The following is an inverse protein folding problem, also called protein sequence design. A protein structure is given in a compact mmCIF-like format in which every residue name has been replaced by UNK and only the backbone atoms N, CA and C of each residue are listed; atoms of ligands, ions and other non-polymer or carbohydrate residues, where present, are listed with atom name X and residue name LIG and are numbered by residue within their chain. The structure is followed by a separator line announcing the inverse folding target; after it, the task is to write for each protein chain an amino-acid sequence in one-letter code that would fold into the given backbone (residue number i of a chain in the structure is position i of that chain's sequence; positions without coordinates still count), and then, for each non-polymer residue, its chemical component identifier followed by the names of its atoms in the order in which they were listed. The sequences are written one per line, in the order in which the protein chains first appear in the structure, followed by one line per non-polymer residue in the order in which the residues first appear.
data_IF_735776575264
#
_entry.id   IF_735776575264
#
_cell.length_a   1.000
_cell.length_b   1.000
_cell.length_c   1.000
_cell.angle_alpha   90.00
_cell.angle_beta   90.00
_cell.angle_gamma   90.00
#
_symmetry.space_group_name_H-M   'P 1'
#
loop_
_entity.id
_entity.type
_entity.pdbx_description
1 polymer ?
#
# COMPACT_ATOMS: atom_id res chain seq x y z
N UNK A 1 -37.65 32.55 -59.43
CA UNK A 1 -36.56 31.58 -57.83
C UNK A 1 -37.37 31.26 -57.09
N UNK A 2 -37.03 29.84 -56.46
CA UNK A 2 -37.85 28.66 -55.98
C UNK A 2 -38.28 29.06 -54.67
N UNK A 3 -39.28 28.44 -54.27
CA UNK A 3 -39.65 28.60 -52.85
C UNK A 3 -40.08 27.09 -52.13
N UNK A 4 -39.71 27.42 -50.85
CA UNK A 4 -40.20 26.37 -49.80
C UNK A 4 -39.40 25.31 -49.49
N UNK A 5 -39.89 25.15 -47.97
CA UNK A 5 -40.03 24.10 -46.76
C UNK A 5 -40.94 22.83 -47.46
N UNK A 6 -39.90 21.78 -46.38
CA UNK A 6 -40.64 20.86 -46.31
C UNK A 6 -40.37 19.72 -45.43
N UNK A 7 -40.89 19.29 -44.34
CA UNK A 7 -41.11 18.40 -42.83
C UNK A 7 -41.09 17.28 -43.04
N UNK A 8 -40.92 16.26 -41.54
CA UNK A 8 -41.81 15.66 -41.27
C UNK A 8 -40.97 14.12 -41.10
N UNK A 9 -40.37 13.61 -40.02
CA UNK A 9 -40.02 12.15 -39.74
C UNK A 9 -40.13 11.75 -38.67
N UNK A 10 -41.16 12.04 -37.33
CA UNK A 10 -40.61 11.58 -36.27
C UNK A 10 -41.77 10.57 -36.34
N UNK A 11 -41.39 8.94 -35.73
CA UNK A 11 -42.56 7.88 -36.05
C UNK A 11 -41.73 7.37 -34.30
N UNK A 12 -42.06 7.21 -33.45
CA UNK A 12 -42.18 6.61 -32.25
C UNK A 12 -42.38 5.11 -32.56
N UNK A 13 -41.51 4.55 -31.50
CA UNK A 13 -41.49 3.28 -31.02
C UNK A 13 -41.94 3.21 -29.48
N UNK A 14 -42.90 3.48 -28.66
CA UNK A 14 -43.14 3.15 -27.32
C UNK A 14 -43.14 1.50 -27.25
N UNK A 15 -42.24 1.04 -26.20
CA UNK A 15 -42.01 -0.16 -26.05
C UNK A 15 -42.52 0.44 -23.98
N UNK A 16 -44.04 0.29 -23.25
CA UNK A 16 -44.09 -0.22 -22.74
C UNK A 16 -43.47 -1.98 -22.06
N UNK A 17 -42.98 -1.39 -21.11
CA UNK A 17 -42.10 -2.61 -20.45
C UNK A 17 -41.79 -2.68 -18.89
N UNK A 18 -42.57 -2.30 -18.11
CA UNK A 18 -42.45 -3.22 -16.83
C UNK A 18 -42.53 -4.70 -16.64
N UNK A 19 -41.24 -4.57 -16.09
CA UNK A 19 -41.30 -5.78 -15.74
C UNK A 19 -40.36 -5.61 -14.22
N UNK A 20 -40.61 -5.49 -13.48
CA UNK A 20 -39.89 -5.84 -11.81
C UNK A 20 -39.50 -7.34 -11.77
N UNK A 21 -38.11 -7.69 -11.56
CA UNK A 21 -37.89 -9.14 -11.23
C UNK A 21 -37.16 -8.27 -10.11
N UNK A 22 -37.96 -8.38 -8.91
CA UNK A 22 -37.25 -9.50 -7.76
C UNK A 22 -36.11 -10.11 -7.55
N UNK A 23 -35.05 -9.70 -7.46
CA UNK A 23 -33.87 -10.94 -6.64
C UNK A 23 -34.23 -11.01 -5.49
N UNK A 24 -34.91 -12.20 -4.60
CA UNK A 24 -35.08 -12.52 -3.52
C UNK A 24 -33.67 -13.50 -3.69
N UNK A 25 -32.65 -13.08 -3.10
CA UNK A 25 -31.23 -13.44 -2.34
C UNK A 25 -32.26 -14.50 -1.09
N UNK A 26 -31.87 -15.58 -1.91
CA UNK A 26 -32.19 -16.74 -0.09
C UNK A 26 -31.01 -17.05 0.29
N UNK A 27 -30.89 -16.12 1.53
CA UNK A 27 -30.18 -16.77 2.53
C UNK A 27 -30.08 -17.96 3.10
N UNK A 28 -29.90 -18.95 2.65
CA UNK A 28 -29.31 -20.30 2.86
C UNK A 28 -29.13 -20.51 3.98
N UNK A 29 -28.83 -20.55 5.32
CA UNK A 29 -28.94 -20.33 6.56
C UNK A 29 -28.01 -21.82 6.64
N UNK A 30 -26.99 -22.39 6.61
CA UNK A 30 -26.66 -23.79 6.56
C UNK A 30 -26.08 -23.90 8.00
N UNK A 31 -26.68 -23.62 9.21
CA UNK A 31 -25.66 -24.25 10.45
C UNK A 31 -25.32 -25.61 10.45
N UNK A 32 -23.93 -25.67 10.37
CA UNK A 32 -22.82 -27.12 11.06
C UNK A 32 -23.03 -26.78 12.27
N UNK A 33 -24.09 -27.58 13.10
CA UNK A 33 -23.46 -27.73 14.54
C UNK A 33 -22.66 -28.91 14.75
N UNK A 34 -21.77 -28.87 15.60
CA UNK A 34 -20.59 -29.70 15.88
C UNK A 34 -21.06 -30.18 17.10
N UNK A 35 -21.13 -31.97 16.51
CA UNK A 35 -21.41 -32.52 18.31
C UNK A 35 -20.25 -32.78 18.99
N UNK A 36 -20.37 -32.91 20.13
CA UNK A 36 -19.50 -33.59 21.52
C UNK A 36 -19.90 -34.78 21.56
N UNK A 37 -18.70 -35.93 21.43
CA UNK A 37 -19.01 -36.77 21.88
C UNK A 37 -18.16 -36.64 23.62
N UNK A 38 -18.62 -37.46 24.55
CA UNK A 38 -18.35 -37.71 25.94
C UNK A 38 -17.27 -39.23 26.19
N UNK A 39 -16.60 -38.84 27.03
CA UNK A 39 -15.72 -40.59 27.46
C UNK A 39 -16.25 -40.27 28.77
N UNK A 40 -16.54 -41.72 29.47
CA UNK A 40 -16.34 -41.85 30.80
C UNK A 40 -15.34 -43.24 30.80
N UNK A 41 -14.28 -42.46 31.42
CA UNK A 41 -14.33 -43.52 33.33
C UNK A 41 -13.88 -44.58 32.84
N UNK A 42 -12.63 -45.21 33.32
CA UNK A 42 -12.24 -45.61 34.45
C UNK A 42 -10.93 -46.15 35.22
N UNK A 43 -10.19 -46.11 36.22
CA UNK A 43 -9.46 -47.15 37.05
C UNK A 43 -7.97 -45.99 37.31
N UNK A 44 -7.81 -46.22 38.83
CA UNK A 44 -7.22 -45.91 39.60
C UNK A 44 -5.79 -47.27 39.89
N UNK A 45 -4.97 -46.75 41.36
CA UNK A 45 -4.51 -46.37 42.03
C UNK A 45 -3.12 -45.96 41.95
N UNK A 46 -2.23 -45.57 42.81
CA UNK A 46 -1.87 -45.42 44.10
C UNK A 46 -1.19 -44.01 44.87
N UNK A 47 -1.43 -43.57 45.99
CA UNK A 47 -0.32 -43.19 46.91
C UNK A 47 0.82 -42.35 46.64
N UNK A 48 0.88 -41.36 47.64
CA UNK A 48 1.38 -40.97 48.98
C UNK A 48 1.22 -39.02 48.48
N UNK A 49 0.56 -38.33 49.99
CA UNK A 49 1.49 -37.96 50.61
C UNK A 49 0.90 -36.11 51.10
N UNK A 50 0.52 -35.69 51.94
CA UNK A 50 -0.02 -35.55 53.15
C UNK A 50 0.21 -33.71 53.05
N UNK A 51 -1.10 -33.28 54.07
CA UNK A 51 -1.23 -31.91 54.54
C UNK A 51 -1.70 -30.48 54.54
N UNK A 52 -2.48 -30.46 55.11
CA UNK A 52 -2.40 -28.82 55.31
C UNK A 52 -3.59 -27.86 54.92
N UNK A 53 -4.77 -27.87 55.58
CA UNK A 53 -6.24 -27.04 55.51
C UNK A 53 -5.49 -25.96 56.23
N UNK A 54 -5.97 -24.61 55.66
CA UNK A 54 -6.71 -23.51 56.51
C UNK A 54 -6.80 -22.36 55.80
N UNK A 55 -7.40 -21.65 55.65
CA UNK A 55 -8.30 -19.93 55.67
C UNK A 55 -7.69 -18.90 54.53
N UNK A 56 -8.72 -18.47 54.10
CA UNK A 56 -8.47 -17.16 53.48
C UNK A 56 -9.12 -15.88 54.47
N UNK A 57 -8.44 -14.85 54.40
CA UNK A 57 -8.56 -13.51 55.14
C UNK A 57 -9.31 -12.66 54.19
N UNK A 58 -9.91 -12.32 54.38
CA UNK A 58 -10.35 -10.93 53.63
C UNK A 58 -10.11 -9.67 54.71
N UNK A 59 -10.25 -8.67 53.91
CA UNK A 59 -10.11 -7.36 54.70
C UNK A 59 -10.37 -6.22 53.62
N UNK A 60 -11.20 -4.95 54.18
CA UNK A 60 -12.43 -4.66 53.80
C UNK A 60 -12.45 -3.18 53.43
N UNK A 61 -13.34 -2.73 52.18
CA UNK A 61 -13.31 -1.45 51.78
C UNK A 61 -13.50 0.01 52.30
N UNK A 62 -13.25 1.18 52.44
CA UNK A 62 -13.69 1.99 52.34
C UNK A 62 -12.99 2.94 53.29
N UNK A 63 -11.85 3.37 52.65
CA UNK A 63 -12.02 5.00 53.09
C UNK A 63 -11.29 5.84 52.23
N UNK A 64 -12.42 6.90 51.76
CA UNK A 64 -11.81 8.05 50.42
C UNK A 64 -10.96 9.00 51.10
N UNK A 65 -9.92 9.40 50.31
CA UNK A 65 -9.54 10.80 50.05
C UNK A 65 -9.77 11.17 48.52
N UNK A 66 -10.42 12.18 48.03
CA UNK A 66 -10.03 12.70 46.82
C UNK A 66 -9.42 14.61 46.97
N UNK A 67 -7.97 14.32 46.52
CA UNK A 67 -7.83 15.30 45.92
C UNK A 67 -5.91 15.06 44.98
N UNK A 68 -6.77 14.37 44.26
CA UNK A 68 -5.59 14.48 42.80
C UNK A 68 -7.01 15.28 41.69
N UNK A 69 -6.01 16.44 41.44
CA UNK A 69 -6.64 16.57 39.83
C UNK A 69 -6.19 16.01 38.80
N UNK A 70 -6.74 15.59 38.82
CA UNK A 70 -6.62 14.79 37.37
C UNK A 70 -7.07 15.85 35.94
N UNK A 71 -5.79 16.29 35.86
CA UNK A 71 -5.67 17.44 34.55
C UNK A 71 -6.58 16.12 33.41
N UNK A 72 -7.55 16.58 33.05
CA UNK A 72 -7.87 16.02 32.12
C UNK A 72 -6.92 16.53 30.55
N UNK A 73 -6.50 15.39 30.20
CA UNK A 73 -5.27 15.97 28.88
C UNK A 73 -6.34 16.69 28.30
N UNK A 74 -6.11 17.65 27.64
CA UNK A 74 -6.41 18.41 26.43
C UNK A 74 -6.64 17.34 24.93
N UNK A 75 -5.51 16.42 25.20
CA UNK A 75 -5.23 15.68 24.52
C UNK A 75 -6.61 14.42 23.90
N UNK A 76 -6.89 13.90 22.50
CA UNK A 76 -7.75 13.01 22.13
C UNK A 76 -7.73 12.11 21.40
N UNK A 77 -7.03 10.60 21.49
CA UNK A 77 -6.99 9.68 20.83
C UNK A 77 -8.69 9.59 20.02
N UNK A 78 -8.78 9.70 18.54
CA UNK A 78 -10.28 9.50 17.81
C UNK A 78 -9.94 8.26 16.40
N UNK A 79 -10.80 7.61 16.37
CA UNK A 79 -11.27 6.08 15.71
C UNK A 79 -9.69 6.36 14.48
N UNK A 80 -9.10 5.35 14.46
CA UNK A 80 -8.44 5.50 13.12
C UNK A 80 -8.88 5.81 12.00
N UNK A 81 -8.22 6.19 11.22
CA UNK A 81 -8.93 6.55 9.61
C UNK A 81 -8.37 4.72 8.70
N UNK A 82 -9.32 5.25 7.40
CA UNK A 82 -9.05 4.27 6.61
C UNK A 82 -9.95 3.20 6.95
N UNK A 83 -9.60 2.33 5.96
CA UNK A 83 -10.39 0.63 6.01
C UNK A 83 -9.57 -0.16 6.96
N UNK A 84 -8.18 -0.18 6.66
CA UNK A 84 -7.41 -1.42 7.74
C UNK A 84 -7.44 -0.19 8.73
N UNK A 85 -7.65 0.56 9.22
CA UNK A 85 -7.49 1.10 10.62
C UNK A 85 -6.20 1.71 10.92
N UNK A 86 -5.46 1.81 10.02
CA UNK A 86 -4.28 1.50 10.11
C UNK A 86 -3.07 3.00 10.20
N UNK A 87 -4.20 3.89 10.05
CA UNK A 87 -3.84 5.30 10.32
C UNK A 87 -4.03 5.82 11.53
N UNK A 88 -3.40 6.46 12.60
CA UNK A 88 -3.79 6.59 14.00
C UNK A 88 -4.38 8.68 13.63
N UNK A 89 -5.46 8.61 14.66
CA UNK A 89 -6.01 10.36 14.51
C UNK A 89 -5.80 10.51 15.90
N UNK A 90 -5.18 11.60 16.41
CA UNK A 90 -5.80 12.36 17.56
C UNK A 90 -5.59 13.78 17.27
N UNK A 91 -5.84 14.42 18.79
CA UNK A 91 -6.22 16.24 18.54
C UNK A 91 -6.12 16.66 19.70
N UNK A 92 -4.93 17.84 19.61
CA UNK A 92 -4.68 18.29 20.72
C UNK A 92 -5.55 19.71 20.58
N UNK A 93 -6.28 19.89 22.02
CA UNK A 93 -7.28 20.97 22.16
C UNK A 93 -8.43 20.78 20.59
N UNK A 94 -8.53 22.42 20.18
CA UNK A 94 -9.61 22.54 19.35
C UNK A 94 -9.05 22.40 18.31
N UNK A 95 -8.56 22.03 17.18
CA UNK A 95 -7.19 22.64 15.77
C UNK A 95 -8.64 23.18 15.00
N UNK A 96 -8.32 24.01 14.32
CA UNK A 96 -9.16 24.30 13.57
C UNK A 96 -8.87 24.12 11.95
N UNK A 97 -9.93 24.08 11.06
CA UNK A 97 -9.47 23.96 9.89
C UNK A 97 -8.64 25.41 9.19
N UNK A 98 -7.65 25.32 8.40
CA UNK A 98 -7.24 26.24 7.84
C UNK A 98 -6.74 26.10 6.24
N UNK A 99 -6.91 26.87 5.86
CA UNK A 99 -5.96 26.78 4.14
C UNK A 99 -4.50 26.80 4.08
N UNK A 100 -3.76 27.43 5.33
CA UNK A 100 -2.58 26.75 5.45
C UNK A 100 -1.69 26.40 6.87
N UNK A 101 -1.17 25.31 5.70
CA UNK A 101 -0.68 23.68 6.79
C UNK A 101 0.75 24.13 7.14
N UNK A 102 1.20 23.87 8.26
CA UNK A 102 2.29 24.02 8.73
C UNK A 102 2.35 22.27 8.86
N UNK A 103 2.74 21.21 8.71
CA UNK A 103 3.13 19.94 8.63
C UNK A 103 5.01 19.86 9.28
N UNK A 104 4.64 18.83 10.02
CA UNK A 104 5.87 18.01 10.45
C UNK A 104 5.88 16.70 11.13
N UNK A 105 7.37 16.20 10.69
CA UNK A 105 7.54 15.07 11.36
C UNK A 105 7.31 15.25 12.27
N UNK A 106 7.85 13.67 13.30
CA UNK A 106 7.52 13.33 14.75
C UNK A 106 9.20 13.22 15.31
N UNK A 107 9.48 12.44 15.11
CA UNK A 107 11.09 11.56 15.43
C UNK A 107 11.99 11.94 15.18
N UNK A 108 12.81 13.04 15.35
CA UNK A 108 14.10 13.47 14.77
C UNK A 108 13.45 15.45 14.19
N UNK A 109 12.74 15.69 14.17
CA UNK A 109 12.04 16.67 13.83
C UNK A 109 11.51 18.08 14.82
N UNK A 110 10.41 17.31 15.61
CA UNK A 110 9.83 18.36 16.84
C UNK A 110 10.14 17.44 17.80
N UNK A 111 10.60 16.06 18.21
CA UNK A 111 11.44 15.37 19.59
C UNK A 111 12.81 15.10 18.82
N UNK A 112 13.23 15.01 19.52
CA UNK A 112 14.52 14.03 19.74
C UNK A 112 13.93 12.17 19.35
N UNK A 113 15.01 11.83 18.46
CA UNK A 113 14.82 10.46 18.02
C UNK A 113 14.40 9.48 18.91
N UNK A 114 13.63 8.90 18.99
CA UNK A 114 13.44 7.24 19.64
C UNK A 114 14.28 6.37 19.53
N UNK A 115 15.17 6.40 18.56
CA UNK A 115 17.00 5.29 18.45
C UNK A 115 17.75 6.09 17.67
N UNK A 116 18.95 5.22 17.41
CA UNK A 116 19.88 5.67 16.58
C UNK A 116 20.71 7.06 17.50
N UNK A 117 21.55 7.93 16.01
CA UNK A 117 22.47 9.03 16.96
C UNK A 117 21.69 10.06 17.65
N UNK A 118 21.83 10.66 18.88
CA UNK A 118 20.84 11.60 19.51
C UNK A 118 19.78 11.20 20.21
N UNK A 119 19.22 9.78 20.12
CA UNK A 119 17.77 9.00 20.87
C UNK A 119 18.43 9.46 22.64
N UNK A 120 17.08 9.56 22.74
CA UNK A 120 16.44 9.92 24.21
C UNK A 120 16.90 8.08 24.92
N UNK A 121 17.71 8.28 25.96
CA UNK A 121 17.58 7.48 26.70
C UNK A 121 16.22 6.41 27.38
N UNK A 122 16.00 5.32 26.89
CA UNK A 122 14.79 4.58 27.60
C UNK A 122 14.47 4.94 28.94
N UNK A 123 13.06 5.30 28.95
CA UNK A 123 12.71 5.48 30.60
C UNK A 123 12.79 4.02 31.37
N UNK A 124 13.06 4.30 32.84
CA UNK A 124 13.12 3.23 33.73
C UNK A 124 11.58 2.13 33.56
N UNK A 125 11.69 1.28 33.69
CA UNK A 125 10.46 0.63 33.86
C UNK A 125 9.76 0.95 34.81
N UNK A 126 8.23 1.32 34.91
CA UNK A 126 7.70 1.55 35.85
C UNK A 126 7.36 3.47 35.52
N UNK A 127 8.53 4.10 35.11
CA UNK A 127 8.45 5.51 34.34
C UNK A 127 7.61 5.88 33.24
N UNK A 128 6.81 7.38 33.47
CA UNK A 128 6.55 7.57 31.73
C UNK A 128 7.21 8.04 30.60
N UNK A 129 6.41 7.39 29.48
CA UNK A 129 7.77 7.42 28.18
C UNK A 129 8.70 8.66 28.18
N UNK A 130 9.67 8.38 28.27
CA UNK A 130 10.94 9.43 27.90
C UNK A 130 10.71 9.71 26.47
N UNK A 131 10.84 11.37 26.56
CA UNK A 131 10.79 12.29 25.05
C UNK A 131 11.37 13.58 25.74
N UNK A 132 12.20 14.20 24.71
CA UNK A 132 12.54 15.75 24.50
C UNK A 132 12.59 16.48 23.18
N UNK A 133 12.48 17.68 23.93
CA UNK A 133 12.38 18.27 22.34
C UNK A 133 13.64 18.30 21.43
N UNK A 134 13.40 18.26 20.05
CA UNK A 134 14.44 18.31 19.63
C UNK A 134 15.58 19.49 19.62
N UNK A 135 14.94 20.94 19.72
CA UNK A 135 15.52 21.98 20.25
C UNK A 135 14.20 22.45 20.74
N UNK A 136 15.08 23.59 21.51
CA UNK A 136 14.25 24.25 22.76
C UNK A 136 13.08 25.52 22.23
N UNK A 137 13.68 25.91 20.85
CA UNK A 137 12.36 26.75 20.02
C UNK A 137 11.33 26.22 19.62
N UNK A 138 11.63 24.42 19.30
CA UNK A 138 10.06 23.98 18.76
C UNK A 138 9.12 24.99 18.96
N UNK A 139 8.38 24.50 20.92
CA UNK A 139 7.29 25.16 21.15
C UNK A 139 6.92 26.20 20.67
N UNK A 140 7.73 27.16 20.86
CA UNK A 140 7.96 28.69 20.28
C UNK A 140 7.31 28.86 19.15
N UNK A 141 8.23 28.00 18.25
CA UNK A 141 7.71 28.36 16.58
C UNK A 141 6.26 27.74 16.25
N UNK A 142 6.22 26.28 16.94
CA UNK A 142 4.75 26.09 16.79
C UNK A 142 3.47 26.72 17.28
N UNK A 143 3.78 27.66 18.38
CA UNK A 143 2.96 28.47 18.86
C UNK A 143 2.65 29.69 17.82
N UNK A 144 4.14 30.46 17.23
CA UNK A 144 3.82 31.03 16.34
C UNK A 144 3.04 31.26 15.29
N UNK A 145 3.56 29.77 14.84
CA UNK A 145 2.98 29.70 13.47
C UNK A 145 1.31 29.58 13.54
N UNK A 146 0.88 29.02 14.66
CA UNK A 146 -0.59 28.67 15.00
C UNK A 146 -1.17 30.34 15.00
N UNK A 147 -0.20 31.34 15.66
CA UNK A 147 -1.18 32.52 15.67
C UNK A 147 -0.73 33.39 14.92
N UNK A 148 -0.22 33.20 13.48
CA UNK A 148 0.56 33.56 12.12
C UNK A 148 -1.24 32.67 11.60
N UNK A 149 -2.04 31.80 11.43
CA UNK A 149 -3.22 31.25 11.06
C UNK A 149 -2.70 29.39 10.71
N UNK A 150 -1.40 29.19 10.95
CA UNK A 150 -1.11 27.87 10.03
C UNK A 150 -2.27 26.79 11.01
N UNK A 151 -2.72 25.88 10.33
CA UNK A 151 -3.29 24.53 11.12
C UNK A 151 -1.97 23.75 10.94
N UNK A 152 -1.69 23.43 12.54
CA UNK A 152 -0.52 22.18 12.86
C UNK A 152 -0.90 20.93 12.43
N UNK A 153 -0.27 20.66 11.79
CA UNK A 153 -0.18 18.97 11.93
C UNK A 153 1.38 17.67 11.91
N UNK A 154 0.84 17.07 12.76
CA UNK A 154 2.02 16.59 12.78
C UNK A 154 1.75 14.95 11.50
N UNK A 155 2.57 14.31 11.11
CA UNK A 155 2.84 13.00 10.37
C UNK A 155 3.46 12.30 10.13
N UNK A 156 3.50 10.96 11.13
CA UNK A 156 4.42 10.34 11.38
C UNK A 156 4.69 9.16 11.25
N UNK A 157 5.61 8.11 10.98
CA UNK A 157 5.44 6.71 10.16
C UNK A 157 5.61 6.33 11.79
N UNK A 158 5.15 5.03 12.26
CA UNK A 158 4.98 4.48 13.17
C UNK A 158 4.73 2.83 13.27
N UNK A 159 6.00 2.29 12.87
CA UNK A 159 5.62 0.38 12.92
C UNK A 159 5.70 -0.56 13.90
N UNK A 160 4.69 0.29 15.05
CA UNK A 160 4.70 0.12 16.25
C UNK A 160 3.39 -0.73 16.02
N UNK A 161 3.02 -1.73 17.26
CA UNK A 161 2.04 -2.62 17.73
C UNK A 161 1.66 -2.91 19.33
N UNK A 162 1.01 -3.83 19.60
CA UNK A 162 1.06 -4.01 21.50
C UNK A 162 1.25 -3.03 22.50
N UNK A 163 2.22 -3.26 23.54
CA UNK A 163 2.04 -2.80 24.80
C UNK A 163 3.14 -1.25 23.98
N UNK A 164 4.39 -1.59 23.26
CA UNK A 164 4.88 -0.37 22.38
C UNK A 164 3.86 0.78 21.72
N UNK A 165 2.88 -0.03 21.14
CA UNK A 165 1.58 1.51 20.91
C UNK A 165 1.34 2.59 22.04
N UNK A 166 0.73 1.44 23.11
CA UNK A 166 0.62 1.85 24.27
C UNK A 166 0.97 3.37 24.86
N UNK A 167 2.35 2.85 25.26
CA UNK A 167 3.21 3.36 25.57
C UNK A 167 3.73 4.64 24.50
N UNK A 168 3.68 4.57 23.27
CA UNK A 168 3.66 5.58 22.22
C UNK A 168 2.29 6.94 22.60
N UNK A 169 1.12 6.11 22.06
CA UNK A 169 0.00 6.85 22.70
C UNK A 169 -0.03 7.75 23.75
N UNK A 170 0.63 6.97 24.65
CA UNK A 170 1.24 8.40 26.18
C UNK A 170 2.07 9.16 26.13
N UNK A 171 3.33 8.44 25.37
CA UNK A 171 4.28 9.88 24.93
C UNK A 171 3.23 11.02 24.07
N UNK A 172 2.62 10.80 23.18
CA UNK A 172 1.70 11.19 22.41
C UNK A 172 1.12 12.86 23.65
N UNK A 173 0.38 12.34 24.55
CA UNK A 173 -0.21 13.42 25.49
C UNK A 173 0.88 13.54 26.38
N UNK A 174 1.70 13.35 26.62
CA UNK A 174 2.86 14.38 27.51
C UNK A 174 3.16 15.16 26.56
N UNK A 175 3.47 15.12 25.06
CA UNK A 175 3.66 16.21 24.20
C UNK A 175 2.56 16.81 24.16
N UNK A 176 1.27 16.83 24.37
CA UNK A 176 0.28 17.55 23.97
C UNK A 176 0.04 18.12 25.23
N UNK A 177 0.37 17.79 26.68
CA UNK A 177 0.45 19.04 27.85
C UNK A 177 1.84 19.59 27.93
N UNK A 178 2.78 19.17 27.21
CA UNK A 178 3.81 20.63 26.71
C UNK A 178 3.56 21.47 26.02
N UNK A 179 2.38 21.36 25.02
CA UNK A 179 1.94 22.21 24.25
C UNK A 179 0.69 22.76 24.42
N UNK A 180 0.34 23.38 25.72
CA UNK A 180 -0.90 23.55 26.42
C UNK A 180 -1.68 24.77 25.83
N UNK A 181 -0.96 25.51 24.48
CA UNK A 181 -2.28 26.46 24.38
C UNK A 181 -2.00 26.33 22.29
N UNK A 182 -1.15 24.99 21.97
CA UNK A 182 -1.03 24.95 20.31
C UNK A 182 -1.98 23.80 20.27
N UNK A 183 -3.12 23.91 19.27
CA UNK A 183 -3.94 22.75 18.95
C UNK A 183 -3.06 22.27 17.51
N UNK A 184 -3.38 21.33 17.46
CA UNK A 184 -2.45 19.95 16.37
C UNK A 184 -3.55 18.90 16.10
N UNK A 185 -2.92 18.60 15.32
CA UNK A 185 -3.73 17.59 14.89
C UNK A 185 -2.14 16.33 14.80
N UNK A 186 -2.26 15.03 14.94
CA UNK A 186 -1.68 13.89 14.33
C UNK A 186 -2.25 13.16 13.67
N UNK A 187 -1.47 12.58 12.75
CA UNK A 187 -1.84 11.40 11.65
C UNK A 187 -0.52 10.56 11.74
N UNK A 188 -0.71 8.86 12.14
CA UNK A 188 -0.07 8.66 12.25
C UNK A 188 0.30 7.02 12.01
N UNK A 189 1.18 6.90 10.83
CA UNK A 189 0.85 5.32 10.02
C UNK A 189 1.74 4.01 10.93
N UNK A 190 0.58 3.09 11.12
CA UNK A 190 0.71 1.57 12.29
C UNK A 190 1.15 0.94 11.16
N UNK A 191 0.90 0.72 9.85
CA UNK A 191 1.44 -0.31 8.85
C UNK A 191 2.30 0.52 7.85
N UNK A 192 2.38 -0.63 6.91
CA UNK A 192 3.32 -0.72 5.74
C UNK A 192 2.36 -0.62 4.35
N UNK A 193 1.70 -0.02 4.16
CA UNK A 193 0.60 0.47 3.36
C UNK A 193 0.50 1.97 2.96
N UNK A 194 -0.96 2.63 2.52
CA UNK A 194 -1.09 3.61 1.44
C UNK A 194 -0.65 4.82 2.86
N UNK A 195 -0.63 4.37 3.86
CA UNK A 195 -0.33 5.76 4.93
C UNK A 195 0.88 5.93 5.52
N UNK A 196 1.81 4.97 4.78
CA UNK A 196 3.12 5.22 5.35
C UNK A 196 4.13 6.09 4.56
N UNK A 197 4.89 7.06 4.63
CA UNK A 197 5.41 7.32 4.07
C UNK A 197 6.34 7.42 3.48
N UNK A 198 6.92 7.44 1.96
CA UNK A 198 6.11 8.59 0.83
C UNK A 198 4.91 8.68 0.62
N UNK A 199 4.43 7.44 0.61
CA UNK A 199 2.65 6.95 0.45
C UNK A 199 1.49 8.29 1.11
N UNK A 200 1.09 8.78 -0.10
CA UNK A 200 -0.06 10.13 0.57
C UNK A 200 -1.01 9.97 1.04
N UNK A 201 -1.36 8.72 1.98
CA UNK A 201 -2.21 8.61 2.28
C UNK A 201 -2.91 9.46 3.57
N UNK A 202 -1.84 9.62 4.37
CA UNK A 202 -2.18 10.38 5.63
C UNK A 202 -2.76 11.98 4.75
N UNK A 203 -1.72 12.59 4.07
CA UNK A 203 -2.33 13.83 3.61
C UNK A 203 -3.79 13.62 2.75
N UNK A 204 -4.08 12.76 1.89
CA UNK A 204 -5.42 12.03 1.26
C UNK A 204 -6.37 12.82 2.37
N UNK A 205 -6.48 11.86 3.67
CA UNK A 205 -7.48 11.79 4.73
C UNK A 205 -7.54 13.39 5.13
N UNK A 206 -6.11 14.16 5.19
CA UNK A 206 -6.23 15.30 6.17
C UNK A 206 -6.91 16.06 4.91
N UNK A 207 -6.86 16.24 3.64
CA UNK A 207 -7.43 16.94 2.46
C UNK A 207 -8.54 16.99 2.75
N UNK A 208 -9.14 15.36 3.30
CA UNK A 208 -10.70 15.24 2.85
C UNK A 208 -11.47 15.88 4.25
N UNK A 209 -10.77 15.33 5.44
CA UNK A 209 -11.35 15.73 6.62
C UNK A 209 -11.51 17.87 6.16
N UNK A 210 -10.57 18.46 5.89
CA UNK A 210 -10.42 19.83 5.77
C UNK A 210 -11.75 20.47 4.83
N UNK A 211 -11.46 19.50 3.41
CA UNK A 211 -12.66 19.96 2.85
C UNK A 211 -14.23 19.49 3.35
N UNK A 212 -14.22 18.44 4.21
CA UNK A 212 -15.70 18.60 4.74
C UNK A 212 -16.05 19.35 5.72
N UNK A 213 -15.00 20.25 6.08
CA UNK A 213 -15.22 21.19 7.29
C UNK A 213 -14.95 22.68 6.09
N UNK A 214 -15.42 22.44 4.82
CA UNK A 214 -15.55 23.47 3.86
C UNK A 214 -14.05 24.58 3.34
N UNK A 215 -13.12 23.36 3.80
CA UNK A 215 -11.95 24.42 3.93
C UNK A 215 -10.85 23.61 2.82
N UNK A 216 -10.29 24.79 1.65
CA UNK A 216 -9.56 24.02 0.57
C UNK A 216 -7.71 24.22 1.27
N UNK A 217 -6.93 23.10 1.24
CA UNK A 217 -5.16 23.15 1.42
C UNK A 217 -5.17 24.13 0.30
N UNK A 218 -4.11 25.48 0.47
CA UNK A 218 -3.34 25.92 -0.30
C UNK A 218 -2.18 25.39 0.09
N UNK A 219 -1.67 24.56 -1.02
CA UNK A 219 -0.20 23.93 -1.12
C UNK A 219 1.01 25.18 -0.65
N UNK A 220 0.79 26.52 -1.58
CA UNK A 220 1.72 26.93 -2.07
C UNK A 220 1.76 27.84 -0.96
N UNK A 221 0.76 28.08 0.20
CA UNK A 221 0.85 28.72 1.71
C UNK A 221 1.29 28.11 2.52
N UNK A 222 1.94 26.41 2.33
CA UNK A 222 1.99 25.21 3.34
C UNK A 222 3.52 24.63 3.04
N UNK A 223 3.79 24.14 4.04
CA UNK A 223 5.00 23.10 3.89
C UNK A 223 5.01 22.50 4.75
N UNK A 224 6.34 21.24 4.55
CA UNK A 224 6.75 19.93 5.07
C UNK A 224 8.23 19.80 5.91
N UNK A 225 8.22 19.84 7.13
CA UNK A 225 9.50 19.72 7.63
C UNK A 225 9.43 18.30 8.04
N UNK A 226 10.79 17.84 8.01
CA UNK A 226 11.16 16.62 8.62
C UNK A 226 12.38 16.08 8.26
N UNK A 227 12.99 15.30 8.81
CA UNK A 227 14.52 15.20 9.21
C UNK A 227 14.79 14.02 8.34
N UNK A 228 14.11 13.05 7.68
CA UNK A 228 14.66 11.92 6.83
C UNK A 228 14.42 12.70 5.34
N UNK A 229 15.47 13.40 4.95
CA UNK A 229 15.62 14.23 4.20
C UNK A 229 16.43 13.67 2.54
N UNK A 230 17.28 12.28 2.86
CA UNK A 230 18.39 11.66 2.03
C UNK A 230 19.97 12.27 1.91
N UNK A 231 20.20 13.06 3.11
CA UNK A 231 21.44 13.52 3.04
C UNK A 231 22.38 12.73 3.94
N UNK A 232 23.96 12.44 3.61
CA UNK A 232 24.53 11.63 3.48
C UNK A 232 24.45 10.95 5.12
N UNK A 233 24.03 12.09 6.26
CA UNK A 233 23.89 11.18 7.19
C UNK A 233 22.19 10.65 7.80
N UNK A 234 21.43 11.00 6.84
CA UNK A 234 20.05 10.79 7.43
C UNK A 234 20.11 9.27 6.47
N UNK A 235 19.34 8.46 7.37
CA UNK A 235 18.64 6.54 7.75
C UNK A 235 17.92 6.88 6.17
N UNK A 236 17.12 7.44 6.08
CA UNK A 236 15.87 7.51 4.68
C UNK A 236 15.86 9.36 4.25
N UNK A 237 14.68 9.48 3.24
CA UNK A 237 14.66 9.90 2.41
C UNK A 237 13.30 10.41 2.54
N UNK A 238 12.31 9.67 3.42
CA UNK A 238 10.98 9.49 3.29
C UNK A 238 10.27 10.91 3.39
N UNK A 239 10.74 11.59 4.10
CA UNK A 239 9.88 12.79 4.29
C UNK A 239 9.98 13.79 3.09
N UNK A 240 11.03 13.90 2.47
CA UNK A 240 11.16 14.79 1.31
C UNK A 240 10.73 14.11 0.10
N UNK A 241 10.47 12.82 0.30
CA UNK A 241 9.85 11.91 -1.59
C UNK A 241 8.17 12.11 -0.75
N UNK A 242 7.94 12.10 0.77
CA UNK A 242 6.30 12.38 0.75
C UNK A 242 5.73 14.01 0.57
N UNK A 243 6.80 14.73 0.83
CA UNK A 243 6.71 16.30 0.48
C UNK A 243 6.48 16.20 -1.30
N UNK A 244 7.73 15.79 -1.67
CA UNK A 244 7.35 15.65 -3.50
C UNK A 244 6.20 15.23 -3.59
N UNK A 245 5.35 14.17 -3.19
CA UNK A 245 4.50 13.33 -3.88
C UNK A 245 2.83 14.17 -3.29
N UNK A 246 3.21 14.95 -2.11
CA UNK A 246 2.13 15.98 -1.91
C UNK A 246 2.22 17.26 -2.52
N UNK A 247 3.05 17.54 -3.48
CA UNK A 247 3.27 19.01 -3.52
C UNK A 247 3.65 20.06 -2.75
N UNK A 248 5.08 19.49 -2.01
CA UNK A 248 4.51 20.82 -0.64
C UNK A 248 6.02 21.34 -0.28
N UNK A 249 6.63 22.65 -0.28
CA UNK A 249 7.77 22.93 0.19
C UNK A 249 8.39 22.35 1.38
N UNK A 250 9.65 21.96 1.56
CA UNK A 250 10.23 20.95 2.07
C UNK A 250 11.35 21.46 2.92
N UNK A 251 11.37 21.42 4.06
CA UNK A 251 12.51 21.87 4.68
C UNK A 251 13.09 20.84 5.88
N UNK A 252 14.27 20.90 6.25
CA UNK A 252 14.98 19.89 7.27
C UNK A 252 14.42 21.01 8.50
N UNK A 253 14.61 20.01 9.66
CA UNK A 253 14.92 20.69 11.25
C UNK A 253 15.34 21.66 11.19
N UNK A 254 16.45 21.89 11.01
CA UNK A 254 17.74 22.67 10.87
C UNK A 254 17.90 23.94 9.85
N UNK A 255 17.20 23.49 8.86
CA UNK A 255 16.56 24.51 7.96
C UNK A 255 15.65 25.43 8.21
N UNK A 256 14.97 25.15 9.07
CA UNK A 256 13.28 25.15 9.49
C UNK A 256 13.63 26.41 11.19
N UNK A 257 13.53 25.52 11.56
CA UNK A 257 13.97 25.92 13.22
C UNK A 257 15.10 26.78 13.87
N UNK A 258 16.32 26.74 12.87
CA UNK A 258 17.62 27.00 13.23
C UNK A 258 18.29 27.92 12.26
N UNK A 259 17.54 28.07 11.39
CA UNK A 259 17.66 28.69 10.17
C UNK A 259 19.10 28.47 9.46
N UNK A 260 19.24 27.37 9.33
CA UNK A 260 20.70 27.15 8.48
C UNK A 260 20.51 27.16 7.12
N UNK A 261 21.49 27.22 6.31
CA UNK A 261 21.39 27.43 4.71
C UNK A 261 20.86 25.83 4.06
N UNK A 262 19.98 26.35 3.47
CA UNK A 262 19.42 24.80 2.88
C UNK A 262 20.58 24.11 1.95
N UNK A 263 19.98 22.61 1.98
CA UNK A 263 21.38 21.69 1.71
C UNK A 263 20.89 21.13 0.48
N UNK A 264 21.81 21.58 -0.23
CA UNK A 264 21.37 21.24 -1.77
C UNK A 264 22.06 19.45 -2.08
N UNK A 265 22.52 19.12 -0.90
CA UNK A 265 23.41 17.51 -1.12
C UNK A 265 22.13 16.50 -0.56
N UNK A 266 21.79 15.85 -1.56
CA UNK A 266 20.61 15.04 -0.92
C UNK A 266 20.46 14.04 -2.20
N UNK A 267 20.30 12.53 -1.48
CA UNK A 267 19.82 11.48 -2.28
C UNK A 267 18.39 10.52 -2.37
N UNK A 268 17.62 10.46 -3.32
CA UNK A 268 16.52 10.10 -3.49
C UNK A 268 16.83 8.83 -3.92
N UNK A 269 16.96 7.78 -3.18
CA UNK A 269 17.12 6.21 -3.74
C UNK A 269 15.84 5.66 -3.64
N UNK A 270 15.67 4.65 -4.49
CA UNK A 270 14.72 3.71 -4.88
C UNK A 270 14.05 4.21 -6.70
N UNK A 271 12.96 3.11 -6.74
CA UNK A 271 12.44 3.73 -8.13
C UNK A 271 12.18 5.17 -8.72
N UNK A 272 12.70 5.71 -9.74
CA UNK A 272 12.22 6.91 -10.03
C UNK A 272 11.41 7.21 -11.75
N UNK A 273 10.76 7.59 -11.84
CA UNK A 273 9.73 7.30 -13.28
C UNK A 273 10.85 7.94 -14.19
N UNK A 274 11.78 9.24 -13.93
CA UNK A 274 12.65 9.78 -14.30
C UNK A 274 13.51 8.66 -14.83
N UNK A 275 14.17 7.96 -14.54
CA UNK A 275 15.16 6.73 -14.99
C UNK A 275 14.61 5.59 -15.69
N UNK A 276 13.11 5.52 -16.54
CA UNK A 276 12.64 5.22 -17.21
C UNK A 276 13.27 5.31 -18.59
N UNK A 277 13.92 4.30 -19.30
CA UNK A 277 14.31 4.63 -20.81
C UNK A 277 12.83 4.84 -21.58
N UNK A 278 12.44 5.33 -22.72
CA UNK A 278 11.63 5.49 -23.93
C UNK A 278 11.86 4.13 -24.67
N UNK A 279 10.85 3.45 -24.76
CA UNK A 279 11.26 1.89 -25.61
C UNK A 279 10.05 2.15 -25.93
N UNK A 280 10.12 0.90 -27.37
CA UNK A 280 8.39 0.52 -28.08
C UNK A 280 8.25 -0.59 -27.14
N UNK A 281 6.94 -0.75 -27.60
CA UNK A 281 5.97 -1.79 -26.25
C UNK A 281 6.59 -3.41 -26.68
N UNK A 282 7.04 -3.44 -28.19
CA UNK A 282 7.49 -4.94 -28.81
C UNK A 282 8.94 -4.43 -29.05
N UNK A 283 10.14 -5.42 -28.77
CA UNK A 283 11.17 -4.76 -29.76
C UNK A 283 11.93 -5.89 -30.76
N UNK A 284 11.06 -6.53 -31.20
CA UNK A 284 11.17 -7.12 -32.55
C UNK A 284 9.54 -6.21 -33.44
N UNK A 285 9.69 -6.04 -34.42
CA UNK A 285 8.64 -5.96 -35.62
C UNK A 285 7.48 -6.65 -36.21
N UNK A 286 7.69 -8.14 -35.41
CA UNK A 286 7.15 -9.24 -35.92
C UNK A 286 5.46 -8.75 -35.27
N UNK A 287 4.65 -9.23 -35.50
CA UNK A 287 3.12 -9.34 -35.57
C UNK A 287 2.60 -9.85 -34.40
N UNK A 288 2.48 -9.45 -33.10
CA UNK A 288 1.72 -10.17 -31.69
C UNK A 288 1.37 -11.29 -32.18
N UNK A 289 0.11 -11.21 -32.66
CA UNK A 289 -0.73 -12.46 -33.59
C UNK A 289 -0.54 -12.66 -34.44
N UNK A 290 0.20 -13.73 -34.97
CA UNK A 290 0.69 -14.06 -36.65
C UNK A 290 -0.69 -14.34 -37.31
N UNK A 291 -0.43 -13.73 -38.74
CA UNK A 291 -1.21 -13.12 -39.52
C UNK A 291 -2.00 -14.39 -39.95
N UNK A 292 -0.85 -15.62 -40.61
CA UNK A 292 -1.53 -16.79 -40.12
C UNK A 292 -1.56 -17.72 -39.14
N UNK A 293 -3.18 -17.68 -39.09
CA UNK A 293 -3.39 -18.81 -37.43
C UNK A 293 -3.06 -19.67 -37.24
N UNK A 294 -2.19 -20.17 -36.50
CA UNK A 294 -1.69 -21.61 -36.12
C UNK A 294 -1.87 -22.21 -35.01
N UNK A 295 -2.46 -23.11 -34.29
CA UNK A 295 -2.56 -23.29 -32.69
C UNK A 295 -1.03 -23.43 -31.92
N UNK A 296 -1.20 -22.64 -31.26
CA UNK A 296 0.01 -22.30 -30.22
C UNK A 296 0.08 -22.29 -28.80
N UNK A 297 1.12 -22.22 -28.35
CA UNK A 297 1.37 -21.87 -26.87
C UNK A 297 2.17 -20.84 -26.67
N UNK A 298 1.99 -19.86 -26.45
CA UNK A 298 2.56 -18.16 -25.33
C UNK A 298 2.66 -18.46 -24.39
N UNK A 299 4.06 -18.63 -23.77
CA UNK A 299 4.70 -18.44 -22.70
C UNK A 299 5.12 -17.14 -22.32
N UNK A 300 4.63 -16.86 -21.34
CA UNK A 300 5.26 -14.91 -20.96
C UNK A 300 5.96 -15.71 -19.52
N UNK A 301 7.15 -14.77 -19.62
CA UNK A 301 8.18 -14.48 -18.77
C UNK A 301 8.68 -13.38 -18.09
N UNK A 302 8.46 -13.41 -16.70
CA UNK A 302 9.08 -11.54 -16.08
C UNK A 302 8.26 -11.78 -14.62
N UNK A 303 9.18 -10.35 -14.23
CA UNK A 303 8.49 -10.36 -12.71
C UNK A 303 7.22 -10.44 -12.55
N UNK A 304 6.56 -10.67 -11.10
CA UNK A 304 5.34 -10.41 -10.72
C UNK A 304 4.73 -8.81 -10.69
N UNK A 305 3.77 -8.83 -11.23
CA UNK A 305 3.41 -7.19 -11.01
C UNK A 305 3.68 -6.55 -12.39
N UNK A 306 4.70 -6.75 -13.49
CA UNK A 306 5.33 -6.12 -14.53
C UNK A 306 4.52 -5.33 -15.78
N UNK A 307 3.17 -6.47 -15.74
CA UNK A 307 1.98 -6.42 -16.70
C UNK A 307 1.67 -7.53 -17.54
N UNK A 308 2.34 -8.32 -17.22
CA UNK A 308 1.89 -10.12 -17.87
C UNK A 308 0.61 -9.87 -18.44
N UNK A 309 0.10 -10.12 -17.24
CA UNK A 309 -1.44 -10.35 -17.18
C UNK A 309 -2.78 -9.16 -17.55
N UNK A 310 -1.86 -8.22 -17.76
CA UNK A 310 -2.91 -6.86 -18.62
C UNK A 310 -2.55 -7.14 -20.31
N UNK A 311 -0.85 -7.72 -21.00
CA UNK A 311 -0.33 -7.94 -22.27
C UNK A 311 -1.30 -9.08 -22.62
N UNK A 312 -1.55 -10.36 -21.22
CA UNK A 312 -2.04 -11.38 -21.68
C UNK A 312 -4.12 -11.36 -22.36
N UNK A 313 -4.36 -10.52 -21.54
CA UNK A 313 -5.79 -10.11 -21.62
C UNK A 313 -5.84 -9.35 -23.41
N UNK A 314 -4.94 -8.47 -23.50
CA UNK A 314 -5.22 -7.19 -24.33
C UNK A 314 -4.99 -7.84 -25.47
N UNK A 315 -4.01 -8.62 -25.86
CA UNK A 315 -3.43 -9.22 -27.26
C UNK A 315 -4.13 -10.84 -27.61
N UNK A 316 -3.97 -11.35 -26.26
CA UNK A 316 -3.99 -12.94 -26.87
C UNK A 316 -5.69 -13.52 -26.66
N UNK A 317 -6.36 -12.84 -25.36
CA UNK A 317 -7.56 -13.42 -24.93
C UNK A 317 -8.64 -12.69 -25.42
N UNK A 318 -8.23 -11.65 -26.51
CA UNK A 318 -9.12 -10.99 -27.06
C UNK A 318 -9.27 -11.23 -27.93
N UNK A 319 -8.30 -12.16 -28.66
CA UNK A 319 -8.39 -12.49 -29.81
C UNK A 319 -8.35 -14.50 -29.69
N UNK A 320 -9.31 -15.17 -28.73
CA UNK A 320 -9.53 -16.16 -28.64
C UNK A 320 -8.81 -17.10 -27.85
N UNK A 321 -7.42 -16.67 -27.14
CA UNK A 321 -6.60 -17.57 -26.59
C UNK A 321 -6.91 -18.01 -25.36
N UNK A 322 -6.66 -19.13 -25.01
CA UNK A 322 -7.25 -19.97 -23.46
C UNK A 322 -6.06 -18.90 -22.34
N UNK A 323 -6.55 -18.21 -21.35
CA UNK A 323 -5.60 -17.98 -20.19
C UNK A 323 -5.04 -19.08 -19.38
N UNK A 324 -4.35 -19.23 -19.09
CA UNK A 324 -3.55 -20.37 -17.95
C UNK A 324 -2.64 -19.91 -17.12
N UNK A 325 -2.93 -19.51 -15.90
CA UNK A 325 -2.66 -19.23 -14.75
C UNK A 325 -2.66 -19.77 -13.28
N UNK A 326 -1.68 -19.87 -12.87
CA UNK A 326 -1.09 -20.69 -11.48
C UNK A 326 -2.02 -20.12 -10.51
N UNK A 327 -1.86 -18.85 -10.20
CA UNK A 327 -2.84 -18.05 -9.05
C UNK A 327 -4.26 -18.57 -9.11
N UNK A 328 -4.71 -18.62 -10.47
CA UNK A 328 -6.40 -19.22 -10.59
C UNK A 328 -5.61 -21.20 -10.13
N UNK A 329 -4.91 -21.83 -10.56
CA UNK A 329 -5.22 -23.10 -11.06
C UNK A 329 -4.41 -23.38 -9.36
N UNK A 330 -3.67 -22.98 -8.88
CA UNK A 330 -3.02 -23.09 -7.68
C UNK A 330 -1.74 -24.11 -7.64
N UNK A 331 -1.43 -25.20 -8.72
CA UNK A 331 -0.14 -25.48 -9.20
C UNK A 331 -0.06 -25.63 -10.28
N UNK A 332 1.28 -26.26 -10.67
CA UNK A 332 2.24 -26.07 -11.65
C UNK A 332 1.67 -27.25 -12.94
N UNK A 333 1.39 -28.31 -12.01
CA UNK A 333 0.71 -29.40 -12.75
C UNK A 333 -0.75 -29.55 -13.32
N UNK A 334 -1.40 -28.63 -12.71
CA UNK A 334 -2.76 -27.91 -13.03
C UNK A 334 -2.87 -27.20 -14.48
N UNK A 335 -1.63 -26.55 -13.95
CA UNK A 335 -1.75 -25.42 -15.21
C UNK A 335 -1.01 -26.42 -17.00
N UNK A 336 0.07 -27.13 -16.26
CA UNK A 336 0.37 -28.53 -17.33
C UNK A 336 -0.82 -28.74 -17.88
N UNK A 337 -1.84 -29.52 -17.22
CA UNK A 337 -2.85 -30.22 -17.80
C UNK A 337 -3.65 -29.20 -18.34
N UNK A 338 -3.63 -27.97 -17.71
CA UNK A 338 -4.69 -27.11 -18.67
C UNK A 338 -4.21 -26.95 -19.80
N UNK A 339 -3.02 -26.68 -20.21
CA UNK A 339 -2.81 -26.64 -21.65
C UNK A 339 -2.34 -27.80 -22.68
N UNK A 340 -2.45 -28.69 -22.03
CA UNK A 340 -2.96 -30.33 -22.80
C UNK A 340 -4.35 -30.18 -23.12
N UNK A 341 -5.57 -29.97 -22.14
CA UNK A 341 -6.14 -29.78 -22.62
C UNK A 341 -7.13 -28.40 -23.40
N UNK A 342 -6.34 -27.33 -23.62
CA UNK A 342 -6.67 -26.66 -24.29
C UNK A 342 -6.45 -27.01 -25.85
N UNK A 343 -5.06 -27.53 -25.88
CA UNK A 343 -4.50 -27.91 -27.54
C UNK A 343 -5.73 -29.27 -27.34
N UNK A 344 -5.76 -30.12 -26.96
CA UNK A 344 -6.82 -31.32 -27.41
C UNK A 344 -8.13 -30.51 -27.67
N UNK A 345 -8.76 -29.45 -27.52
CA UNK A 345 -10.00 -28.65 -27.55
C UNK A 345 -9.52 -27.81 -29.43
N UNK A 346 -8.49 -28.05 -29.55
CA UNK A 346 -8.00 -27.55 -31.19
C UNK A 346 -7.39 -25.52 -31.05
N UNK A 347 -7.74 -25.58 -29.41
CA UNK A 347 -7.34 -23.94 -28.94
C UNK A 347 -5.50 -23.52 -28.55
N UNK A 348 -5.24 -22.73 -29.31
CA UNK A 348 -4.21 -21.75 -28.68
C UNK A 348 -4.36 -21.43 -27.18
N UNK A 349 -3.10 -20.90 -26.28
CA UNK A 349 -3.35 -20.99 -24.99
C UNK A 349 -2.40 -20.05 -24.59
N UNK A 350 -2.48 -19.41 -23.76
CA UNK A 350 -1.07 -18.25 -23.24
C UNK A 350 -0.76 -19.06 -21.43
N UNK A 351 0.15 -19.23 -21.14
CA UNK A 351 0.66 -19.31 -19.79
C UNK A 351 1.29 -18.08 -19.18
N UNK A 352 0.00 -17.36 -18.51
CA UNK A 352 0.42 -16.06 -17.62
C UNK A 352 0.92 -16.28 -16.41
N UNK A 353 2.33 -16.83 -15.99
CA UNK A 353 3.00 -17.44 -14.70
C UNK A 353 4.11 -16.82 -14.83
N UNK A 354 4.88 -16.46 -13.81
CA UNK A 354 6.43 -16.01 -14.00
C UNK A 354 7.44 -16.45 -15.09
N UNK A 355 7.00 -18.25 -15.04
CA UNK A 355 8.15 -19.01 -15.72
C UNK A 355 9.50 -18.95 -15.94
N UNK A 356 9.95 -18.40 -14.18
CA UNK A 356 11.31 -17.92 -14.19
C UNK A 356 12.68 -18.59 -14.80
N UNK A 357 12.87 -19.44 -14.81
CA UNK A 357 13.93 -21.05 -15.25
C UNK A 357 13.47 -21.65 -16.09
N UNK A 358 14.74 -21.91 -16.58
CA UNK A 358 14.73 -23.31 -17.86
C UNK A 358 14.08 -24.48 -17.51
N UNK A 359 14.00 -25.10 -16.13
CA UNK A 359 13.52 -26.00 -15.74
C UNK A 359 11.73 -26.38 -15.41
N UNK A 360 11.82 -24.97 -15.27
CA UNK A 360 10.16 -24.52 -15.13
C UNK A 360 9.59 -24.35 -16.60
N UNK A 361 10.08 -23.60 -17.58
CA UNK A 361 10.08 -23.42 -19.17
C UNK A 361 9.44 -25.10 -20.04
N UNK A 362 10.64 -25.94 -19.46
CA UNK A 362 10.54 -27.39 -19.94
C UNK A 362 9.63 -28.08 -19.57
N UNK A 363 8.53 -27.82 -18.93
CA UNK A 363 7.05 -28.61 -18.40
C UNK A 363 6.24 -28.02 -19.77
N UNK A 364 5.91 -27.12 -20.57
CA UNK A 364 5.24 -26.20 -21.32
C UNK A 364 6.30 -26.74 -22.49
N UNK A 365 7.68 -26.47 -23.07
CA UNK A 365 7.93 -26.99 -23.95
C UNK A 365 7.68 -28.58 -24.05
N UNK A 366 7.65 -29.02 -23.31
CA UNK A 366 7.82 -31.09 -23.90
C UNK A 366 6.25 -30.69 -24.22
N UNK A 367 5.40 -30.13 -23.95
CA UNK A 367 3.38 -30.28 -24.36
C UNK A 367 3.76 -29.82 -25.33
N UNK A 368 4.39 -28.76 -25.87
CA UNK A 368 4.31 -28.32 -27.54
C UNK A 368 4.78 -29.28 -28.29
N UNK A 369 6.33 -29.98 -27.73
CA UNK A 369 6.81 -31.10 -28.67
C UNK A 369 5.61 -31.92 -28.85
N UNK A 370 5.13 -32.45 -27.80
CA UNK A 370 4.11 -33.58 -27.85
C UNK A 370 2.97 -33.42 -28.51
N UNK A 371 2.20 -32.35 -28.77
CA UNK A 371 1.49 -31.84 -29.85
C UNK A 371 1.76 -31.36 -30.81
N UNK A 372 3.06 -31.65 -31.15
CA UNK A 372 3.68 -30.66 -32.55
C UNK A 372 3.29 -29.44 -33.01
N UNK A 373 2.99 -28.75 -31.36
CA UNK A 373 2.62 -27.02 -31.94
C UNK A 373 3.70 -25.93 -31.97
N UNK A 374 4.10 -25.10 -32.35
CA UNK A 374 4.92 -24.29 -32.08
C UNK A 374 4.77 -23.28 -30.48
N UNK A 375 6.03 -22.78 -29.44
CA UNK A 375 5.99 -22.21 -28.34
C UNK A 375 6.56 -21.18 -28.63
N UNK A 376 6.26 -20.11 -28.35
CA UNK A 376 6.58 -18.80 -28.57
C UNK A 376 6.93 -17.92 -27.20
N UNK A 377 7.82 -17.50 -27.12
CA UNK A 377 8.04 -17.05 -25.70
C UNK A 377 8.34 -15.33 -25.68
N UNK A 378 7.31 -14.58 -24.76
CA UNK A 378 7.46 -13.14 -24.70
C UNK A 378 7.97 -13.09 -23.13
N UNK A 379 9.27 -12.20 -23.30
CA UNK A 379 9.61 -11.96 -22.08
C UNK A 379 9.60 -10.35 -21.35
N UNK A 380 8.99 -10.10 -20.51
CA UNK A 380 9.11 -8.97 -20.30
C UNK A 380 10.54 -8.26 -19.71
N UNK A 381 10.08 -7.40 -19.77
CA UNK A 381 12.07 -6.37 -19.79
C UNK A 381 11.49 -5.66 -18.36
N UNK A 382 11.95 -5.29 -17.53
CA UNK A 382 11.87 -4.52 -16.48
C UNK A 382 12.39 -5.39 -15.26
N UNK A 383 13.04 -4.66 -13.81
CA UNK A 383 13.60 -3.97 -13.13
C UNK A 383 13.03 -4.80 -12.20
N UNK A 384 13.30 -5.18 -10.59
CA UNK A 384 12.97 -5.65 -9.78
C UNK A 384 11.99 -4.25 -8.82
N UNK A 385 13.18 -3.45 -9.41
CA UNK A 385 12.13 -1.98 -8.62
C UNK A 385 10.91 -1.75 -9.43
N UNK A 386 11.24 -1.47 -10.71
CA UNK A 386 9.69 -1.16 -11.41
C UNK A 386 8.76 -2.21 -11.02
N UNK A 387 8.62 -3.39 -11.38
CA UNK A 387 8.19 -4.42 -10.76
C UNK A 387 7.47 -4.17 -9.12
N UNK A 388 8.40 -4.07 -8.46
CA UNK A 388 7.55 -3.29 -6.87
C UNK A 388 6.63 -2.41 -6.46
N UNK A 389 7.53 -1.13 -7.80
CA UNK A 389 6.74 0.09 -7.53
C UNK A 389 5.19 -0.08 -8.33
N UNK A 390 5.10 -0.78 -9.39
CA UNK A 390 3.81 -1.13 -10.15
C UNK A 390 2.80 -2.02 -9.20
N UNK A 391 3.62 -2.27 -8.56
CA UNK A 391 3.20 -3.54 -7.38
C UNK A 391 2.24 -2.91 -6.01
N UNK A 392 3.03 -1.49 -5.54
CA UNK A 392 2.58 -0.84 -4.72
C UNK A 392 1.28 0.06 -4.85
N UNK A 393 1.51 0.42 -6.46
CA UNK A 393 0.75 1.52 -7.54
C UNK A 393 -0.50 0.86 -7.30
N UNK A 394 -0.85 -0.20 -7.56
CA UNK A 394 -2.02 -1.41 -7.54
C UNK A 394 -2.19 -1.74 -6.41
N UNK A 395 -1.83 -1.57 -5.13
CA UNK A 395 -2.20 -2.51 -3.96
C UNK A 395 -2.96 -1.14 -3.20
N UNK A 396 -1.86 0.40 -3.18
CA UNK A 396 -1.82 1.33 -1.91
C UNK A 396 -2.09 3.09 -2.78
N UNK A 397 -1.77 2.89 -4.55
CA UNK A 397 -2.20 4.31 -4.69
C UNK A 397 -2.40 4.52 -5.83
N UNK A 398 -3.60 4.18 -6.60
CA UNK A 398 -4.11 3.95 -7.66
C UNK A 398 -5.49 5.13 -7.51
N UNK A 399 -5.40 6.01 -8.51
CA UNK A 399 -6.49 7.27 -7.80
C UNK A 399 -7.49 6.80 -7.55
N UNK A 400 -8.34 7.59 -7.35
CA UNK A 400 -9.78 7.58 -6.50
C UNK A 400 -11.00 7.51 -7.29
N UNK A 401 -10.68 8.03 -8.80
CA UNK A 401 -11.48 7.83 -9.57
C UNK A 401 -11.60 6.56 -10.60
N UNK A 402 -10.46 5.69 -10.50
CA UNK A 402 -9.83 4.34 -11.25
C UNK A 402 -10.50 3.56 -10.00
N UNK A 403 -10.09 3.63 -8.74
CA UNK A 403 -9.80 2.68 -7.95
C UNK A 403 -10.74 1.81 -7.85
N UNK A 404 -10.36 0.58 -8.21
CA UNK A 404 -11.67 -0.92 -8.55
C UNK A 404 -11.42 -1.68 -7.06
N UNK A 405 -11.70 -2.65 -6.56
CA UNK A 405 -11.76 -3.69 -5.98
C UNK A 405 -10.33 -3.75 -5.06
N UNK A 406 -10.37 -3.58 -4.08
CA UNK A 406 -8.82 -4.11 -2.72
C UNK A 406 -7.50 -4.87 -3.37
N UNK A 407 -6.50 -4.47 -4.06
CA UNK A 407 -6.02 -5.66 -4.49
C UNK A 407 -4.78 -5.85 -3.44
N UNK A 408 -5.01 -7.23 -2.90
CA UNK A 408 -3.84 -7.24 -1.80
C UNK A 408 -2.29 -7.14 -2.87
N UNK A 409 -1.77 -6.95 -1.62
CA UNK A 409 -0.03 -6.51 -1.99
C UNK A 409 0.62 -7.71 -1.83
N UNK A 410 0.97 -8.19 -3.39
CA UNK A 410 2.18 -9.53 -3.77
C UNK A 410 3.84 -9.27 -3.08
N UNK A 411 3.86 -10.31 -1.70
CA UNK A 411 4.86 -10.51 -1.06
C UNK A 411 6.31 -9.93 -1.85
N UNK A 412 6.84 -9.11 -1.43
CA UNK A 412 8.27 -9.11 -1.63
C UNK A 412 9.22 -10.08 -2.30
N UNK A 413 9.13 -11.07 -1.28
CA UNK A 413 10.02 -12.67 -1.31
C UNK A 413 9.31 -13.12 -3.38
N UNK A 414 8.23 -12.68 -3.59
CA UNK A 414 7.99 -13.39 -4.83
C UNK A 414 9.14 -12.62 -5.61
N UNK A 415 9.46 -11.73 -5.91
CA UNK A 415 10.09 -10.58 -6.52
C UNK A 415 11.63 -10.97 -6.01
N UNK A 416 12.05 -11.51 -5.22
CA UNK A 416 13.45 -11.29 -4.71
C UNK A 416 13.29 -13.24 -5.78
N UNK A 417 12.74 -13.93 -5.30
CA UNK A 417 13.08 -15.91 -5.77
C UNK A 417 12.45 -15.33 -6.86
N UNK A 418 12.00 -14.35 -7.67
CA UNK A 418 12.06 -14.70 -8.78
C UNK A 418 13.36 -14.09 -9.79
N UNK A 419 13.82 -13.26 -9.19
CA UNK A 419 15.30 -12.52 -9.72
C UNK A 419 16.31 -13.65 -8.85
N UNK A 420 16.97 -14.69 -8.06
CA UNK A 420 17.18 -15.37 -7.59
C UNK A 420 17.31 -16.60 -8.28
N UNK A 421 16.09 -16.86 -9.39
CA UNK A 421 16.02 -18.23 -10.22
C UNK A 421 15.54 -17.94 -11.60
N UNK A 422 16.27 -16.28 -12.02
CA UNK A 422 16.05 -16.22 -13.26
C UNK A 422 17.22 -16.38 -14.27
N UNK A 423 16.60 -17.33 -15.30
CA UNK A 423 17.51 -17.68 -16.17
C UNK A 423 17.09 -16.92 -17.48
N UNK A 424 17.64 -16.50 -18.31
CA UNK A 424 17.38 -15.56 -19.48
C UNK A 424 16.75 -16.34 -20.68
N UNK A 425 15.90 -16.88 -21.01
CA UNK A 425 14.75 -17.48 -22.43
C UNK A 425 15.86 -17.45 -23.56
N UNK A 426 16.39 -18.65 -24.41
CA UNK A 426 17.31 -19.09 -25.50
C UNK A 426 16.20 -19.77 -26.37
N UNK A 427 16.58 -19.63 -27.45
CA UNK A 427 16.34 -20.31 -28.53
C UNK A 427 16.58 -21.88 -28.48
N UNK A 428 17.46 -22.43 -28.03
CA UNK A 428 17.46 -23.91 -27.53
C UNK A 428 16.93 -24.54 -26.79
N UNK A 429 16.61 -23.67 -26.17
CA UNK A 429 15.27 -24.91 -25.25
C UNK A 429 13.77 -25.19 -25.95
N UNK A 430 13.97 -24.82 -27.09
CA UNK A 430 13.06 -25.01 -27.84
C UNK A 430 11.75 -24.19 -28.00
N UNK A 431 11.99 -22.77 -28.13
CA UNK A 431 10.71 -21.66 -28.74
C UNK A 431 11.35 -21.32 -29.99
N UNK A 432 9.90 -21.45 -31.03
CA UNK A 432 9.88 -20.98 -32.27
C UNK A 432 10.36 -19.36 -32.63
N UNK A 433 9.96 -18.67 -31.20
CA UNK A 433 10.37 -16.90 -31.13
C UNK A 433 10.65 -16.54 -30.20
N UNK A 434 11.20 -15.51 -29.71
CA UNK A 434 11.63 -14.98 -28.05
C UNK A 434 11.07 -13.37 -28.55
N UNK A 435 10.35 -12.85 -28.20
CA UNK A 435 9.55 -11.44 -28.11
C UNK A 435 10.28 -11.01 -27.06
N UNK A 436 10.82 -9.64 -26.46
CA UNK A 436 10.75 -8.77 -25.55
C UNK A 436 9.83 -7.77 -25.87
N UNK A 437 9.30 -8.05 -24.74
CA UNK A 437 7.77 -6.92 -24.22
C UNK A 437 8.41 -5.62 -22.92
N UNK A 438 9.18 -4.95 -23.67
CA UNK A 438 9.02 -3.74 -22.74
C UNK A 438 8.42 -2.86 -22.34
N UNK A 439 8.49 -2.38 -20.75
CA UNK A 439 7.39 -1.77 -19.91
C UNK A 439 7.18 -0.25 -20.49
N UNK A 440 5.82 -0.22 -20.95
CA UNK A 440 5.30 1.53 -21.27
C UNK A 440 4.50 1.78 -20.22
N UNK A 441 3.86 2.78 -19.83
CA UNK A 441 2.91 3.25 -19.16
C UNK A 441 1.72 3.44 -20.05
N UNK A 442 0.51 2.88 -19.44
CA UNK A 442 -0.24 3.15 -20.19
C UNK A 442 -1.55 3.31 -18.94
N UNK A 443 -2.45 4.20 -19.16
CA UNK A 443 -3.37 4.82 -18.45
C UNK A 443 -3.91 6.31 -18.72
N UNK A 444 -4.58 7.19 -17.99
CA UNK A 444 -5.41 8.42 -18.03
C UNK A 444 -4.05 9.23 -17.44
N UNK A 445 -4.16 10.52 -17.51
CA UNK A 445 -3.00 11.43 -16.92
C UNK A 445 -3.13 11.34 -15.55
N UNK A 446 -4.02 11.71 -14.75
CA UNK A 446 -4.45 11.09 -13.59
C UNK A 446 -3.51 9.94 -12.96
N UNK A 447 -3.61 8.87 -13.79
CA UNK A 447 -3.34 7.51 -13.21
C UNK A 447 -1.51 7.66 -13.53
N UNK A 448 -1.43 8.63 -14.61
CA UNK A 448 0.35 8.68 -14.65
C UNK A 448 0.80 9.19 -13.32
N UNK A 449 -0.21 10.77 -12.61
CA UNK A 449 0.29 11.40 -11.47
C UNK A 449 0.54 10.52 -10.31
N UNK A 450 -0.67 9.65 -10.09
CA UNK A 450 -0.49 8.42 -8.64
C UNK A 450 1.21 7.45 -9.37
N UNK A 451 1.05 6.98 -9.97
CA UNK A 451 2.03 6.22 -10.40
C UNK A 451 3.27 6.47 -10.69
N UNK A 452 3.18 8.40 -10.63
CA UNK A 452 4.60 9.26 -10.75
C UNK A 452 5.30 9.22 -9.78
N UNK A 453 4.83 8.92 -8.79
CA UNK A 453 4.68 9.38 -7.04
C UNK A 453 5.73 8.61 -6.84
N UNK A 454 6.28 8.98 -5.43
CA UNK A 454 7.84 8.21 -5.04
C UNK A 454 7.11 6.98 -4.41
N UNK A 455 6.70 5.42 -4.76
CA UNK A 455 6.07 4.56 -3.84
C UNK A 455 7.14 3.78 -3.04
N UNK A 456 7.10 3.40 -1.85
CA UNK A 456 8.40 3.16 -1.23
C UNK A 456 7.52 2.22 0.19
N UNK A 457 7.96 0.99 0.09
CA UNK A 457 7.76 0.44 1.32
C UNK A 457 8.60 -0.60 0.74
N UNK A 458 9.88 -0.88 2.50
CA UNK A 458 10.69 -1.15 3.04
C UNK A 458 10.15 -2.85 2.91
N UNK A 459 10.54 -3.75 1.66
CA UNK A 459 10.26 -5.00 1.72
C UNK A 459 11.06 -6.28 2.63
N UNK A 460 11.90 -5.31 3.41
CA UNK A 460 12.84 -6.61 4.87
C UNK A 460 12.00 -5.91 5.92
#
# INVERSE_FOLDING_TARGET
MSSSALQVGQSGLVFSGSIQRQLLIAIGSSTRLSKKRPAEDNDAPSMEGSKGHKVAKVHPFFSKSPKELKTTSAFQWHKPLGARSSCLYGTNLIPACSPKVAAFDLDGTLIKPSFGKGAVKKALKGSPPAWEWWKDKVPETLKDLNSEGYSIVIISNQAIKGASLITWKEKIGLIAAALPSVPFRILAAIAKDEYRKPMPGMWTELTKQFKDEGVEIDKTASFFVGDAAGRDSDFASTDRKWALNVDLPFFTPEEYFLKQPVQTKFKLDGFSVVDLPTLPLFSLDTPVIPDIRQREIVLLVGYPGVGKSTICQRYFVSQGYERINQDTLGTRPKCVAAVEKALQKDLSCVVDNTNRDVQTRKFYVDVARKFKVPIRCFVFSGTIELAWHNNLYRAFNQPPSTAPQERALVPYLAFTSFRDGYEEPTLSEGFSEIQTVNWVFEGTEEERKYWSMWLQIQGK
#
